data_IF_531458932328
#
_entry.id   IF_531458932328
#
_cell.length_a   1.000
_cell.length_b   1.000
_cell.length_c   1.000
_cell.angle_alpha   90.00
_cell.angle_beta   90.00
_cell.angle_gamma   90.00
#
_symmetry.space_group_name_H-M   'P 1'
#
loop_
_entity.id
_entity.type
_entity.pdbx_description
1 polymer ?
#
# COMPACT_ATOMS: atom_id res chain seq x y z
N UNK A 1 4.66 33.85 -19.36
CA UNK A 1 3.37 33.95 -19.57
C UNK A 1 2.84 34.21 -18.27
N UNK A 2 1.87 35.41 -17.68
CA UNK A 2 1.18 35.69 -16.67
C UNK A 2 0.54 34.40 -16.64
N UNK A 3 0.40 33.31 -15.82
CA UNK A 3 -0.44 32.50 -15.29
C UNK A 3 -2.25 32.75 -15.13
N UNK A 4 -2.90 32.84 -16.01
CA UNK A 4 -4.70 33.55 -16.34
C UNK A 4 -5.20 32.64 -14.64
N UNK A 5 -5.29 33.16 -14.00
CA UNK A 5 -5.58 32.59 -12.79
C UNK A 5 -7.72 33.21 -13.21
N UNK A 6 -8.12 32.30 -13.35
CA UNK A 6 -9.90 32.02 -13.06
C UNK A 6 -10.12 32.16 -11.73
N UNK A 7 -10.68 33.15 -11.00
CA UNK A 7 -10.97 33.43 -9.92
C UNK A 7 -12.42 33.53 -10.10
N UNK A 8 -13.23 33.15 -8.80
CA UNK A 8 -14.49 32.97 -8.30
C UNK A 8 -15.12 34.86 -7.66
N UNK A 9 -16.04 34.86 -7.93
CA UNK A 9 -17.03 36.24 -6.94
C UNK A 9 -17.43 36.00 -5.59
N UNK A 10 -17.49 34.32 -6.07
CA UNK A 10 -17.89 33.97 -4.46
C UNK A 10 -17.28 32.95 -4.04
N UNK A 11 -17.09 32.56 -2.86
CA UNK A 11 -16.59 31.02 -2.02
C UNK A 11 -17.15 29.69 -1.78
N UNK A 12 -16.96 28.84 -2.93
CA UNK A 12 -17.13 27.62 -2.58
C UNK A 12 -17.58 26.72 -1.93
N UNK A 13 -16.95 27.28 -0.31
CA UNK A 13 -17.03 26.37 0.98
C UNK A 13 -17.87 27.50 1.73
N UNK A 14 -17.97 28.78 2.18
CA UNK A 14 -18.48 28.93 3.09
C UNK A 14 -19.63 30.19 2.61
N UNK A 15 -19.52 29.77 0.81
CA UNK A 15 -20.69 31.27 0.25
C UNK A 15 -20.12 32.59 0.06
N UNK A 16 -19.21 32.98 0.65
CA UNK A 16 -18.73 34.31 0.78
C UNK A 16 -18.50 35.48 -0.10
N UNK A 17 -18.62 36.39 -0.25
CA UNK A 17 -18.22 37.46 -1.45
C UNK A 17 -16.85 37.83 -1.49
N UNK A 18 -16.29 37.34 -2.90
CA UNK A 18 -14.99 37.52 -2.82
C UNK A 18 -14.84 38.56 -4.04
N UNK A 19 -13.38 39.04 -3.54
CA UNK A 19 -13.17 41.01 -4.24
C UNK A 19 -12.57 39.86 -5.27
N UNK A 20 -12.09 40.18 -6.69
CA UNK A 20 -10.93 39.85 -7.55
C UNK A 20 -9.47 40.18 -7.11
N UNK A 21 -9.37 40.84 -6.55
CA UNK A 21 -8.18 40.94 -5.93
C UNK A 21 -7.49 39.99 -4.36
N UNK A 22 -8.88 39.37 -4.12
CA UNK A 22 -8.08 38.24 -2.75
C UNK A 22 -8.07 36.56 -3.70
N UNK A 23 -6.95 36.57 -3.08
CA UNK A 23 -6.52 35.20 -3.59
C UNK A 23 -7.02 33.97 -2.44
N UNK A 24 -7.56 34.17 -1.51
CA UNK A 24 -8.00 33.39 -0.31
C UNK A 24 -9.04 33.98 0.15
N UNK A 25 -9.89 33.34 0.30
CA UNK A 25 -11.46 33.43 1.22
C UNK A 25 -11.00 33.87 2.50
N UNK A 26 -11.42 35.33 2.93
CA UNK A 26 -10.80 35.77 4.70
C UNK A 26 -12.06 35.10 5.75
N UNK A 27 -12.86 34.38 5.34
CA UNK A 27 -13.82 33.96 6.50
C UNK A 27 -13.24 32.34 6.50
N UNK A 28 -13.15 31.65 5.54
CA UNK A 28 -13.03 29.98 5.39
C UNK A 28 -11.14 29.75 5.43
N UNK A 29 -10.83 30.20 4.56
CA UNK A 29 -9.40 30.02 4.16
C UNK A 29 -8.80 29.60 2.67
N UNK A 30 -10.35 29.26 1.57
CA UNK A 30 -10.64 28.77 0.67
C UNK A 30 -9.66 29.38 -0.22
N UNK A 31 -8.48 28.77 -1.28
CA UNK A 31 -7.54 29.14 -2.71
C UNK A 31 -8.44 29.13 -3.65
N UNK A 32 -8.75 31.07 -4.06
CA UNK A 32 -9.78 31.61 -5.04
C UNK A 32 -9.00 31.03 -6.08
N UNK A 33 -8.34 30.34 -6.48
CA UNK A 33 -7.26 30.18 -7.62
C UNK A 33 -6.99 28.29 -7.64
N UNK A 34 -6.80 27.84 -8.90
CA UNK A 34 -6.71 26.07 -9.12
C UNK A 34 -5.39 26.34 -9.58
N UNK A 35 -4.10 25.84 -8.65
CA UNK A 35 -2.81 25.94 -8.88
C UNK A 35 -2.34 24.79 -9.48
N UNK A 36 -2.05 24.66 -10.78
CA UNK A 36 -1.36 23.12 -10.90
C UNK A 36 0.26 23.17 -10.31
N UNK A 37 0.16 22.68 -9.24
CA UNK A 37 1.47 22.47 -8.64
C UNK A 37 2.43 21.82 -9.73
N UNK A 38 3.89 22.21 -9.54
CA UNK A 38 4.74 21.80 -9.65
C UNK A 38 5.30 20.18 -9.15
N UNK A 39 5.50 19.35 -9.50
CA UNK A 39 5.66 18.09 -8.88
C UNK A 39 6.90 17.74 -8.02
N UNK A 40 7.88 18.49 -7.92
CA UNK A 40 8.78 19.30 -6.90
C UNK A 40 8.54 19.86 -5.22
N UNK A 41 7.07 20.96 -5.49
CA UNK A 41 6.68 21.24 -4.23
C UNK A 41 6.68 20.58 -4.11
N UNK A 42 5.06 19.53 -4.95
CA UNK A 42 4.59 18.48 -4.00
C UNK A 42 5.20 17.49 -2.75
N UNK A 43 6.46 17.19 -3.06
CA UNK A 43 7.54 16.61 -2.53
C UNK A 43 7.64 17.08 -1.26
N UNK A 44 7.85 18.77 -1.32
CA UNK A 44 8.41 19.26 -0.09
C UNK A 44 7.20 19.57 1.16
N UNK A 45 6.20 19.58 0.55
CA UNK A 45 4.92 19.72 1.38
C UNK A 45 4.72 19.10 1.37
N UNK A 46 4.65 17.53 1.24
CA UNK A 46 3.96 16.34 1.17
C UNK A 46 5.17 15.61 2.38
N UNK A 47 6.38 16.09 2.85
CA UNK A 47 6.93 15.64 4.06
C UNK A 47 7.05 16.26 5.13
N UNK A 48 6.76 17.87 4.94
CA UNK A 48 6.28 19.07 6.04
C UNK A 48 5.12 18.28 6.35
N UNK A 49 3.97 17.42 5.47
CA UNK A 49 2.71 18.14 5.97
C UNK A 49 2.41 16.74 6.57
N UNK A 50 3.27 15.32 6.12
CA UNK A 50 2.91 13.80 7.07
C UNK A 50 3.46 13.44 8.60
N UNK A 51 4.59 14.43 8.57
CA UNK A 51 5.00 15.11 10.02
C UNK A 51 3.90 15.86 11.06
N UNK A 52 2.94 16.51 9.88
CA UNK A 52 2.13 17.31 10.90
C UNK A 52 0.74 16.29 10.46
N UNK A 53 0.47 15.80 11.35
CA UNK A 53 -1.21 14.83 11.57
C UNK A 53 -1.73 15.90 11.74
N UNK A 54 -2.64 16.23 10.51
CA UNK A 54 -4.20 16.97 10.57
C UNK A 54 -5.28 16.53 11.47
N UNK A 55 -6.12 17.17 11.80
CA UNK A 55 -7.00 17.25 11.62
C UNK A 55 -8.25 16.97 10.49
N UNK A 56 -7.65 17.65 9.28
CA UNK A 56 -8.36 17.26 7.95
C UNK A 56 -8.04 16.05 7.85
N UNK A 57 -6.89 15.00 8.19
CA UNK A 57 -6.84 13.13 7.73
C UNK A 57 -8.06 13.12 8.35
N UNK A 58 -8.28 13.35 10.12
CA UNK A 58 -9.61 12.82 10.51
C UNK A 58 -10.86 12.89 9.67
N UNK A 59 -11.35 14.29 9.24
CA UNK A 59 -12.14 14.32 8.29
C UNK A 59 -12.52 14.36 7.23
N UNK A 60 -11.39 13.58 6.35
CA UNK A 60 -11.23 13.13 5.29
C UNK A 60 -11.69 11.38 5.43
N UNK A 61 -10.89 10.43 6.24
CA UNK A 61 -11.35 9.63 6.41
C UNK A 61 -12.58 8.84 7.31
N UNK A 62 -13.13 9.78 7.82
CA UNK A 62 -13.96 9.21 8.20
C UNK A 62 -15.35 8.87 7.38
N UNK A 63 -15.91 10.11 6.37
CA UNK A 63 -16.73 9.91 5.67
C UNK A 63 -16.73 8.79 4.53
N UNK A 64 -14.82 8.80 4.25
CA UNK A 64 -14.30 7.87 3.05
C UNK A 64 -14.80 6.43 3.69
N UNK A 65 -14.71 5.75 5.08
CA UNK A 65 -14.69 4.42 5.44
C UNK A 65 -16.10 4.44 6.01
N UNK A 66 -17.35 5.18 6.56
CA UNK A 66 -18.63 4.92 6.61
C UNK A 66 -19.47 5.80 6.24
N UNK A 67 -19.38 6.86 4.75
CA UNK A 67 -20.04 7.33 3.86
C UNK A 67 -19.96 7.77 2.51
N UNK A 68 -19.40 6.85 1.84
CA UNK A 68 -19.00 6.31 0.61
C UNK A 68 -19.76 7.20 0.01
N UNK A 69 -18.92 8.13 -0.67
CA UNK A 69 -19.14 9.15 -1.85
C UNK A 69 -19.65 10.72 -1.46
N UNK A 70 -19.83 10.42 -0.19
CA UNK A 70 -20.55 11.98 0.02
C UNK A 70 -19.30 13.06 -0.08
N UNK A 71 -17.90 12.68 0.53
CA UNK A 71 -16.86 13.37 0.38
C UNK A 71 -16.55 13.54 -0.91
N UNK A 72 -16.69 12.94 -2.36
CA UNK A 72 -16.13 13.00 -3.51
C UNK A 72 -17.15 14.14 -4.06
N UNK A 73 -18.67 14.28 -3.77
CA UNK A 73 -19.40 14.96 -4.39
C UNK A 73 -19.18 16.39 -3.50
N UNK A 74 -18.98 16.68 -2.24
CA UNK A 74 -18.43 18.20 -1.69
C UNK A 74 -17.18 18.34 -2.22
N UNK A 75 -16.30 17.23 -2.82
CA UNK A 75 -14.85 17.96 -3.34
C UNK A 75 -15.28 18.46 -4.73
N UNK A 76 -16.24 17.79 -5.19
CA UNK A 76 -16.28 18.14 -6.66
C UNK A 76 -17.07 19.54 -6.84
N UNK A 77 -18.02 19.58 -5.89
CA UNK A 77 -19.08 21.26 -5.28
C UNK A 77 -17.78 21.92 -5.45
N UNK A 78 -16.70 21.46 -4.85
CA UNK A 78 -15.84 22.87 -4.55
C UNK A 78 -15.50 23.10 -3.29
N UNK A 79 -15.69 22.29 -1.79
CA UNK A 79 -15.57 22.34 -0.35
C UNK A 79 -14.51 22.04 0.05
N UNK A 80 -12.95 21.99 -0.82
CA UNK A 80 -12.02 21.73 -0.65
C UNK A 80 -10.84 22.28 0.57
N UNK A 81 -11.62 23.05 1.77
CA UNK A 81 -10.54 23.19 2.46
C UNK A 81 -10.96 22.22 3.88
N UNK A 82 -11.82 21.57 3.64
CA UNK A 82 -12.02 20.94 4.81
C UNK A 82 -11.39 19.20 4.68
N UNK A 83 -11.34 18.80 3.39
CA UNK A 83 -10.69 17.45 2.84
C UNK A 83 -9.00 18.12 2.36
N UNK A 84 -8.45 16.71 3.09
CA UNK A 84 -7.15 16.31 2.62
C UNK A 84 -6.97 16.19 0.73
N UNK A 85 -5.82 16.96 -0.14
CA UNK A 85 -6.37 16.55 -1.77
C UNK A 85 -6.07 15.06 -1.85
N UNK A 86 -7.24 14.67 -2.82
CA UNK A 86 -6.99 13.61 -3.27
C UNK A 86 -5.40 12.92 -3.20
N UNK A 87 -5.03 13.21 -4.19
CA UNK A 87 -3.66 12.58 -4.64
C UNK A 87 -2.63 12.73 -3.56
N UNK A 88 -2.76 13.50 -2.34
CA UNK A 88 -2.22 13.47 -1.23
C UNK A 88 -2.21 12.70 -0.32
N UNK A 89 -3.54 12.12 -0.09
CA UNK A 89 -4.28 11.29 0.26
C UNK A 89 -4.28 9.68 0.15
N UNK A 90 -3.88 9.64 -1.81
CA UNK A 90 -3.80 8.35 -2.04
C UNK A 90 -2.06 7.94 -1.70
N UNK A 91 -1.27 8.52 -2.22
CA UNK A 91 0.15 8.76 -1.54
C UNK A 91 0.18 8.54 0.02
N UNK A 92 -0.44 9.20 1.00
CA UNK A 92 -0.15 8.42 2.27
C UNK A 92 -0.94 7.13 2.72
N UNK A 93 -1.65 6.54 2.20
CA UNK A 93 -2.36 5.37 2.05
C UNK A 93 -1.40 4.06 1.29
N UNK A 94 -0.60 4.63 0.02
CA UNK A 94 -0.21 3.83 -0.44
C UNK A 94 1.35 3.33 0.48
N UNK A 95 2.19 4.63 1.11
CA UNK A 95 3.09 4.48 2.06
C UNK A 95 2.52 3.39 3.17
N UNK A 96 1.32 4.35 3.59
CA UNK A 96 0.76 3.11 4.71
C UNK A 96 0.29 1.73 4.62
N UNK A 97 -0.21 1.31 3.50
CA UNK A 97 -0.37 0.00 2.87
C UNK A 97 1.06 -0.96 2.51
N UNK A 98 2.03 -0.09 2.03
CA UNK A 98 3.09 -0.64 2.14
C UNK A 98 4.06 -1.28 2.70
N UNK A 99 3.78 0.21 3.98
CA UNK A 99 4.67 0.09 4.87
C UNK A 99 3.91 -0.78 5.80
N UNK A 100 2.79 -0.78 6.47
CA UNK A 100 2.16 -2.03 7.19
C UNK A 100 2.45 -3.36 6.28
N UNK A 101 2.07 -3.58 4.96
CA UNK A 101 2.88 -4.95 4.61
C UNK A 101 3.85 -5.22 4.77
N UNK A 102 4.73 -4.64 4.63
CA UNK A 102 6.35 -4.93 5.00
C UNK A 102 6.34 -5.03 6.69
N UNK A 103 5.74 -4.79 7.42
CA UNK A 103 5.93 -5.30 8.96
C UNK A 103 5.18 -6.33 8.95
N UNK A 104 3.78 -6.80 8.48
CA UNK A 104 3.05 -7.76 8.86
C UNK A 104 3.44 -8.90 7.72
N UNK A 105 4.20 -8.70 6.22
CA UNK A 105 4.07 -10.07 5.60
C UNK A 105 5.79 -10.26 5.92
N UNK A 106 5.54 -10.69 7.28
CA UNK A 106 6.68 -12.31 7.23
C UNK A 106 6.68 -13.24 6.14
N UNK A 107 7.56 -13.68 5.38
CA UNK A 107 7.19 -14.24 4.23
C UNK A 107 6.06 -15.39 3.88
N UNK A 108 5.25 -15.46 3.43
CA UNK A 108 4.28 -16.96 2.93
C UNK A 108 3.16 -16.46 2.70
N UNK A 109 2.53 -16.02 3.71
CA UNK A 109 1.13 -16.48 3.84
C UNK A 109 -0.29 -16.03 3.06
N UNK A 110 0.39 -15.37 1.97
CA UNK A 110 -1.00 -15.46 0.53
C UNK A 110 -0.52 -16.35 -0.56
N UNK A 111 -0.08 -17.45 -0.44
CA UNK A 111 0.08 -18.53 -1.38
C UNK A 111 -0.98 -19.57 -1.35
N UNK A 112 -1.72 -19.80 -2.29
CA UNK A 112 -2.14 -21.23 -2.36
C UNK A 112 -1.29 -21.92 -2.02
N UNK A 113 -2.23 -22.95 -1.20
CA UNK A 113 -1.38 -24.39 -0.51
C UNK A 113 -0.54 -25.21 -1.88
N UNK A 114 -0.80 -25.02 -3.06
CA UNK A 114 -0.15 -25.79 -4.05
C UNK A 114 1.30 -24.79 -4.30
N UNK A 115 0.85 -23.52 -4.28
CA UNK A 115 2.35 -22.92 -4.65
C UNK A 115 3.30 -23.22 -3.53
N UNK A 116 2.80 -22.81 -2.48
CA UNK A 116 3.35 -23.28 -1.27
C UNK A 116 4.41 -24.84 -1.13
N UNK A 117 3.58 -25.77 -1.48
CA UNK A 117 4.17 -27.21 -1.82
C UNK A 117 5.22 -27.12 -3.36
N UNK A 118 5.12 -26.13 -3.82
CA UNK A 118 5.54 -26.18 -5.71
C UNK A 118 7.09 -25.76 -5.24
N UNK A 119 6.71 -24.81 -4.27
CA UNK A 119 8.33 -24.03 -3.42
C UNK A 119 9.09 -24.93 -2.72
N UNK A 120 8.57 -25.55 -2.00
CA UNK A 120 9.23 -26.52 -1.20
C UNK A 120 10.40 -27.72 -2.39
N UNK A 121 9.68 -28.19 -3.41
CA UNK A 121 10.24 -28.85 -4.58
C UNK A 121 11.13 -28.64 -5.29
N UNK A 122 10.92 -26.91 -5.62
CA UNK A 122 11.72 -25.96 -6.18
C UNK A 122 13.12 -26.02 -5.46
N UNK A 123 13.06 -25.64 -4.48
CA UNK A 123 13.65 -25.11 -3.20
C UNK A 123 14.44 -26.35 -3.02
N UNK A 124 14.14 -27.65 -2.73
CA UNK A 124 14.82 -29.40 -2.57
C UNK A 124 15.33 -29.28 -3.68
N UNK A 125 15.35 -28.99 -4.69
CA UNK A 125 16.01 -29.59 -6.06
C UNK A 125 17.03 -28.21 -6.25
N UNK A 126 17.31 -27.05 -5.95
CA UNK A 126 18.63 -26.26 -5.67
C UNK A 126 19.00 -26.11 -4.65
N UNK A 127 18.93 -26.56 -3.72
CA UNK A 127 19.76 -27.17 -2.85
C UNK A 127 20.25 -27.96 -2.24
N UNK A 128 20.14 -29.00 -3.61
CA UNK A 128 20.67 -30.43 -3.74
C UNK A 128 21.93 -30.33 -4.89
N UNK A 129 21.23 -29.49 -5.50
CA UNK A 129 22.20 -29.23 -6.93
C UNK A 129 23.20 -27.80 -6.44
N UNK A 130 23.09 -27.68 -5.38
CA UNK A 130 24.66 -26.41 -4.70
C UNK A 130 24.12 -25.28 -5.49
N UNK A 131 22.72 -25.06 -5.71
CA UNK A 131 22.53 -23.95 -6.96
C UNK A 131 22.99 -22.38 -6.39
N UNK A 132 23.88 -21.29 -7.40
CA UNK A 132 23.58 -20.35 -7.06
C UNK A 132 22.31 -19.43 -6.93
N UNK A 133 21.32 -20.22 -7.17
CA UNK A 133 20.11 -19.34 -6.96
C UNK A 133 19.15 -20.26 -5.85
N UNK A 134 19.72 -21.28 -5.41
CA UNK A 134 19.18 -21.47 -3.80
C UNK A 134 18.69 -20.33 -2.63
N UNK A 135 19.60 -18.73 -3.36
CA UNK A 135 19.10 -18.18 -2.05
C UNK A 135 18.93 -18.93 -0.50
N UNK A 136 18.10 -18.58 0.44
CA UNK A 136 17.67 -18.61 1.32
C UNK A 136 17.29 -20.02 1.78
N UNK A 137 17.55 -21.30 0.51
CA UNK A 137 16.58 -22.74 0.97
C UNK A 137 17.57 -23.38 2.14
N UNK A 138 16.76 -24.03 3.08
CA UNK A 138 17.94 -25.05 3.88
C UNK A 138 16.14 -26.01 3.89
N UNK A 139 16.78 -27.05 4.48
CA UNK A 139 15.47 -28.46 4.93
C UNK A 139 15.04 -27.90 5.84
N UNK A 140 14.47 -27.09 6.61
CA UNK A 140 13.44 -26.96 7.51
C UNK A 140 12.38 -25.84 7.01
N UNK A 141 13.07 -24.83 5.93
CA UNK A 141 12.41 -24.10 5.38
C UNK A 141 11.39 -24.95 4.15
N UNK A 142 12.31 -25.94 3.85
CA UNK A 142 11.52 -26.87 2.39
C UNK A 142 10.45 -27.59 3.19
N UNK A 143 10.83 -28.09 4.57
CA UNK A 143 9.28 -28.66 5.30
C UNK A 143 8.80 -28.45 5.74
N UNK A 144 9.02 -27.04 6.25
CA UNK A 144 7.51 -26.29 6.18
C UNK A 144 6.89 -26.02 5.28
N UNK A 145 7.65 -25.14 4.47
CA UNK A 145 6.67 -25.33 3.27
C UNK A 145 6.11 -26.34 2.99
N UNK A 146 6.25 -27.47 2.67
CA UNK A 146 5.82 -28.58 2.14
C UNK A 146 4.66 -29.29 3.15
N UNK A 147 4.76 -29.33 4.34
CA UNK A 147 3.98 -29.29 5.28
C UNK A 147 2.55 -28.50 4.95
N UNK A 148 2.62 -27.33 5.03
CA UNK A 148 1.67 -26.47 4.83
C UNK A 148 1.06 -26.18 3.80
N UNK A 149 2.18 -26.77 2.69
CA UNK A 149 1.24 -27.24 1.30
C UNK A 149 0.56 -28.75 0.98
N UNK A 150 0.62 -29.44 2.47
CA UNK A 150 0.21 -30.64 1.41
C UNK A 150 -1.24 -31.05 1.33
N UNK A 151 -2.08 -30.09 1.87
CA UNK A 151 -3.60 -30.36 1.18
C UNK A 151 -4.22 -31.66 1.01
N UNK A 152 -5.03 -31.94 0.11
CA UNK A 152 -5.56 -32.90 -0.07
C UNK A 152 -4.62 -34.06 -0.86
N UNK A 153 -4.05 -35.41 -0.39
CA UNK A 153 -2.82 -36.19 -0.83
C UNK A 153 -3.63 -37.23 -1.28
N UNK A 154 -4.88 -37.73 -2.24
CA UNK A 154 -5.36 -38.81 -2.26
C UNK A 154 -4.32 -40.32 -2.84
N UNK A 155 -3.48 -39.83 -3.23
CA UNK A 155 -2.38 -40.50 -4.10
C UNK A 155 -1.10 -40.69 -3.18
N UNK A 156 -0.77 -40.13 -1.97
CA UNK A 156 0.18 -40.02 -0.99
C UNK A 156 1.04 -39.36 -1.38
N UNK A 157 1.47 -38.60 -2.87
CA UNK A 157 2.63 -38.04 -3.53
C UNK A 157 3.05 -37.16 -2.33
N UNK A 158 2.67 -36.44 -1.79
CA UNK A 158 3.20 -35.21 -1.06
C UNK A 158 3.73 -35.47 0.01
N UNK A 159 3.10 -36.59 0.69
CA UNK A 159 3.18 -37.17 2.11
C UNK A 159 4.96 -37.60 1.37
N UNK A 160 5.21 -38.49 0.87
CA UNK A 160 6.60 -38.54 0.47
C UNK A 160 7.22 -38.31 -0.16
N UNK A 161 7.23 -37.46 -0.67
CA UNK A 161 7.96 -35.90 -0.96
C UNK A 161 8.47 -35.35 0.51
N UNK A 162 7.76 -35.79 1.39
CA UNK A 162 8.22 -34.77 3.14
C UNK A 162 9.40 -35.86 3.26
N UNK A 163 8.88 -37.21 3.43
CA UNK A 163 9.61 -38.52 3.85
C UNK A 163 11.22 -38.30 3.46
N UNK A 164 11.20 -38.16 1.79
CA UNK A 164 12.56 -37.91 0.92
C UNK A 164 13.36 -36.68 1.35
N UNK A 165 12.45 -35.65 2.02
CA UNK A 165 13.51 -34.56 2.16
C UNK A 165 14.33 -34.87 3.19
N UNK A 166 13.14 -35.36 4.25
CA UNK A 166 13.65 -35.95 5.43
C UNK A 166 15.01 -36.80 5.34
N UNK A 167 14.71 -37.90 5.08
CA UNK A 167 15.99 -38.92 4.59
C UNK A 167 17.03 -38.30 4.12
N UNK A 168 17.02 -37.63 3.22
CA UNK A 168 17.64 -36.30 2.70
C UNK A 168 18.75 -35.85 3.84
N UNK A 169 18.00 -35.43 4.51
CA UNK A 169 18.43 -34.28 5.42
C UNK A 169 19.18 -34.67 6.65
N UNK A 170 18.78 -36.33 6.81
CA UNK A 170 19.38 -37.73 7.54
C UNK A 170 20.84 -37.80 6.74
N UNK A 171 21.18 -37.77 5.50
CA UNK A 171 22.17 -38.54 5.22
C UNK A 171 23.12 -37.23 4.54
N UNK A 172 22.75 -35.97 4.62
CA UNK A 172 23.29 -35.00 5.03
C UNK A 172 24.23 -34.53 6.26
N UNK A 173 23.52 -35.13 7.27
CA UNK A 173 23.94 -34.61 8.72
C UNK A 173 24.93 -35.19 9.30
N UNK A 174 24.83 -36.74 8.20
CA UNK A 174 25.90 -38.04 8.91
C UNK A 174 26.94 -38.21 8.17
N UNK A 175 27.14 -37.37 7.06
CA UNK A 175 28.54 -36.81 6.26
C UNK A 175 28.71 -35.43 6.58
#
# INVERSE_FOLDING_TARGET
>A
MPKLRRKSSVCYNCGEQLVNSENYCPNCGQENHNRQASTSLLIKDFVDTCLSFDSKLFMTMRPLLFQPGTLSKEYLDGKRVKFVPPIRLFIFLSFLYFGISLVICDQGSICSTDMQFITAVVEFGLLLRDSEYKGTANFERILKNARQGLGRDPFGYRSEFIQLVRKTQRLKLAN
#
